data_IF_336490521889
#
_entry.id   IF_336490521889
#
_cell.length_a   1.000
_cell.length_b   1.000
_cell.length_c   1.000
_cell.angle_alpha   90.00
_cell.angle_beta   90.00
_cell.angle_gamma   90.00
#
_symmetry.space_group_name_H-M   'P 1'
#
loop_
_entity.id
_entity.type
_entity.pdbx_description
1 polymer ?
#
# COMPACT_ATOMS: atom_id res chain seq x y z
N UNK A 1 11.42 -11.35 19.00
CA UNK A 1 10.86 -10.27 18.48
C UNK A 1 11.53 -8.84 19.35
N UNK A 2 12.43 -8.46 18.22
CA UNK A 2 13.02 -6.76 18.76
C UNK A 2 11.97 -5.88 17.87
N UNK A 3 11.64 -5.01 19.31
CA UNK A 3 10.72 -4.48 19.34
C UNK A 3 11.50 -3.00 19.16
N UNK A 4 10.71 -3.38 17.54
CA UNK A 4 10.85 -1.75 17.02
C UNK A 4 10.84 -0.94 18.38
N UNK A 5 11.67 0.40 18.00
CA UNK A 5 11.68 1.32 19.04
C UNK A 5 10.17 1.72 18.69
N UNK A 6 8.69 1.47 19.43
CA UNK A 6 7.82 2.32 19.39
C UNK A 6 7.73 4.14 19.86
N UNK A 7 9.18 4.42 20.25
CA UNK A 7 9.09 5.44 20.32
C UNK A 7 8.83 6.74 18.77
N UNK A 8 9.58 6.30 18.08
CA UNK A 8 9.27 7.16 16.68
C UNK A 8 7.98 6.88 15.93
N UNK A 9 7.55 5.36 15.86
CA UNK A 9 6.15 5.47 15.48
C UNK A 9 4.87 5.66 16.08
N UNK A 10 5.42 5.84 17.80
CA UNK A 10 4.37 6.03 18.38
C UNK A 10 4.23 7.36 18.82
N UNK A 11 5.05 8.60 18.27
CA UNK A 11 4.89 10.09 18.58
C UNK A 11 3.94 10.15 18.41
N UNK A 12 2.64 10.41 17.57
CA UNK A 12 1.16 10.60 16.83
C UNK A 12 0.34 9.55 17.41
N UNK A 13 0.66 8.44 17.19
CA UNK A 13 -0.31 7.34 17.04
C UNK A 13 -0.37 6.99 18.78
N UNK A 14 -1.76 6.93 18.38
CA UNK A 14 -2.94 6.50 20.41
C UNK A 14 -2.79 7.79 21.31
N UNK A 15 -2.19 9.08 20.81
CA UNK A 15 -2.04 9.99 21.56
C UNK A 15 -3.35 11.46 21.35
N UNK A 16 -3.79 11.94 21.95
CA UNK A 16 -4.78 13.53 21.29
C UNK A 16 -3.73 13.73 20.86
N UNK A 17 -3.72 13.91 19.50
CA UNK A 17 -3.26 15.15 18.95
C UNK A 17 -3.74 16.29 18.26
N UNK A 18 -2.95 17.46 18.57
CA UNK A 18 -4.12 19.21 18.73
C UNK A 18 -3.89 18.89 16.32
N UNK A 19 -4.97 19.55 16.12
CA UNK A 19 -4.64 19.74 14.35
C UNK A 19 -4.21 20.64 14.32
N UNK A 20 -3.50 21.13 13.54
CA UNK A 20 -2.52 22.17 13.16
C UNK A 20 -3.41 22.74 12.45
N UNK A 21 -3.85 24.39 12.62
CA UNK A 21 -4.69 24.68 11.31
C UNK A 21 -3.97 25.12 10.34
N UNK A 22 -2.66 25.73 10.33
CA UNK A 22 -1.83 26.10 9.31
C UNK A 22 -1.11 25.15 8.82
N UNK A 23 -0.35 25.12 7.36
CA UNK A 23 0.94 23.87 6.79
C UNK A 23 2.10 23.63 7.67
N UNK A 24 2.53 22.61 8.18
CA UNK A 24 3.72 22.37 9.21
C UNK A 24 3.67 21.00 8.46
N UNK A 25 4.82 21.35 7.98
CA UNK A 25 5.95 20.06 7.51
C UNK A 25 6.42 19.00 8.46
N UNK A 26 6.82 19.62 9.28
CA UNK A 26 7.39 19.15 10.83
C UNK A 26 6.96 18.34 11.54
N UNK A 27 5.04 17.72 11.27
CA UNK A 27 4.19 16.67 11.52
C UNK A 27 4.40 15.49 10.84
N UNK A 28 5.37 15.26 9.78
CA UNK A 28 6.02 13.99 8.98
C UNK A 28 7.01 13.46 10.09
N UNK A 29 6.84 12.27 9.85
CA UNK A 29 7.47 11.13 10.54
C UNK A 29 7.85 9.93 9.64
N UNK A 30 8.83 9.89 9.91
CA UNK A 30 9.26 8.77 9.03
C UNK A 30 10.34 7.35 9.60
N UNK A 31 9.87 6.49 9.57
CA UNK A 31 9.71 4.84 10.02
C UNK A 31 10.49 3.97 9.13
N UNK A 32 11.62 3.97 10.07
CA UNK A 32 13.04 2.57 9.64
C UNK A 32 12.38 1.51 8.99
N UNK A 33 12.42 1.21 7.52
CA UNK A 33 12.16 -0.28 7.22
C UNK A 33 13.40 -1.41 7.95
N UNK A 34 14.13 -1.18 8.05
CA UNK A 34 15.36 -1.95 8.38
C UNK A 34 15.03 -2.95 9.73
N UNK A 35 14.09 -2.24 10.81
CA UNK A 35 14.01 -3.62 11.93
C UNK A 35 12.48 -4.23 10.92
N UNK A 36 11.84 -4.29 10.59
CA UNK A 36 10.88 -4.82 9.67
C UNK A 36 11.70 -6.27 9.16
N UNK A 37 12.18 -5.79 7.84
CA UNK A 37 13.00 -6.44 7.27
C UNK A 37 14.12 -7.41 8.02
N UNK A 38 14.78 -6.79 8.71
CA UNK A 38 15.62 -7.89 9.67
C UNK A 38 14.49 -8.62 10.24
N UNK A 39 13.45 -8.91 10.93
CA UNK A 39 12.42 -10.02 11.31
C UNK A 39 11.89 -10.82 10.25
N UNK A 40 12.16 -10.83 9.19
CA UNK A 40 11.77 -11.23 7.98
C UNK A 40 12.71 -11.92 7.22
N UNK A 41 14.04 -11.91 7.39
CA UNK A 41 15.67 -12.34 7.00
C UNK A 41 15.61 -11.49 5.98
N UNK A 42 15.64 -10.03 5.26
CA UNK A 42 15.79 -9.37 4.38
C UNK A 42 17.12 -8.58 4.47
N UNK A 43 17.58 -8.57 3.78
CA UNK A 43 18.79 -7.30 3.47
C UNK A 43 18.34 -6.60 2.68
N UNK A 44 18.21 -5.00 3.36
CA UNK A 44 17.70 -3.85 2.86
C UNK A 44 18.30 -3.26 1.48
N UNK A 45 20.28 -4.04 1.23
CA UNK A 45 20.25 -3.86 -0.21
C UNK A 45 20.35 -4.80 -0.96
N UNK A 46 19.41 -5.87 -0.51
CA UNK A 46 19.65 -7.21 -1.38
C UNK A 46 18.67 -8.06 -1.14
N UNK A 47 17.38 -7.21 -1.51
CA UNK A 47 15.83 -7.36 -1.79
C UNK A 47 15.27 -8.53 -2.35
N UNK A 48 14.54 -9.65 -2.07
CA UNK A 48 14.55 -10.53 -2.90
C UNK A 48 13.17 -9.85 -4.12
N UNK A 49 12.99 -8.76 -3.84
CA UNK A 49 11.89 -8.00 -5.26
C UNK A 49 13.06 -6.69 -5.64
N UNK A 50 12.69 -6.52 -7.10
CA UNK A 50 13.50 -5.28 -7.42
C UNK A 50 12.77 -4.44 -7.40
N UNK A 51 11.52 -4.55 -7.57
CA UNK A 51 10.34 -3.34 -7.81
C UNK A 51 9.33 -3.49 -6.83
N UNK A 52 9.84 -2.18 -6.23
CA UNK A 52 8.81 -2.12 -4.86
C UNK A 52 7.91 -0.41 -5.22
N UNK A 53 6.64 -0.30 -4.91
CA UNK A 53 6.35 0.89 -4.58
C UNK A 53 5.13 1.21 -3.75
N UNK A 54 4.87 1.99 -3.10
CA UNK A 54 4.08 2.48 -1.32
C UNK A 54 3.20 3.62 -2.51
N UNK A 55 2.44 3.06 -2.55
CA UNK A 55 0.98 3.87 -3.27
C UNK A 55 -0.01 4.31 -2.13
N UNK A 56 -0.45 5.24 -1.73
CA UNK A 56 -1.17 6.03 -1.21
C UNK A 56 -2.20 7.39 -1.63
N UNK A 57 -3.68 6.52 -1.32
CA UNK A 57 -4.85 7.30 -2.24
C UNK A 57 -5.18 8.41 -0.78
N UNK A 58 -5.36 9.76 -1.13
CA UNK A 58 -5.82 10.35 -0.25
C UNK A 58 -6.70 11.30 -0.56
N UNK A 59 -7.87 11.17 0.26
CA UNK A 59 -9.25 11.32 0.08
C UNK A 59 -9.73 12.79 0.67
N UNK A 60 -8.68 13.48 1.76
CA UNK A 60 -9.13 14.44 1.99
C UNK A 60 -8.27 15.65 2.12
N UNK A 61 -8.34 15.97 0.71
CA UNK A 61 -6.63 17.17 0.93
C UNK A 61 -7.73 18.47 0.74
N UNK A 62 -7.55 19.33 1.79
CA UNK A 62 -8.28 20.58 1.60
C UNK A 62 -7.48 21.59 1.84
N UNK A 63 -7.75 22.99 1.15
CA UNK A 63 -7.40 24.28 1.46
C UNK A 63 -7.58 25.52 1.31
N UNK A 64 -7.30 26.64 1.14
CA UNK A 64 -7.92 27.90 0.59
C UNK A 64 -7.37 28.49 -0.81
N UNK A 65 -8.02 29.18 -1.45
CA UNK A 65 -7.58 29.98 -2.66
C UNK A 65 -7.27 30.78 -1.86
N UNK A 66 -6.50 31.47 -2.34
CA UNK A 66 -5.99 33.49 -2.29
C UNK A 66 -7.37 33.92 -1.57
N UNK A 67 -8.30 33.78 -1.99
CA UNK A 67 -9.97 34.74 -1.65
C UNK A 67 -10.08 34.41 -0.37
N UNK A 68 -9.70 33.13 0.13
CA UNK A 68 -10.49 32.40 1.13
C UNK A 68 -11.19 31.34 0.73
N UNK A 69 -11.88 31.31 -0.15
CA UNK A 69 -12.59 29.88 -0.94
C UNK A 69 -12.04 28.77 -0.75
N UNK A 70 -12.74 27.33 0.26
CA UNK A 70 -11.98 26.25 0.43
C UNK A 70 -12.45 25.77 -0.66
N UNK A 71 -11.55 24.92 -1.36
CA UNK A 71 -11.38 23.78 -2.09
C UNK A 71 -11.30 21.88 -1.48
N UNK A 72 -11.38 21.66 -2.29
CA UNK A 72 -11.09 20.18 -1.80
C UNK A 72 -10.89 19.23 -3.09
N UNK A 73 -10.04 18.34 -3.29
CA UNK A 73 -9.36 16.64 -3.88
C UNK A 73 -9.09 15.96 -3.40
N UNK A 74 -8.71 14.86 -4.50
CA UNK A 74 -8.53 13.95 -3.88
C UNK A 74 -6.99 13.17 -4.65
N UNK A 75 -6.14 12.65 -3.87
CA UNK A 75 -4.57 13.10 -4.11
C UNK A 75 -3.84 11.30 -4.16
N UNK A 76 -3.47 11.29 -5.31
CA UNK A 76 -2.58 9.78 -4.85
C UNK A 76 -1.24 10.07 -4.99
N UNK A 77 -0.26 9.32 -4.40
CA UNK A 77 0.91 9.29 -3.74
C UNK A 77 1.83 8.32 -4.22
N UNK A 78 2.56 8.52 -4.64
CA UNK A 78 3.55 7.14 -4.74
C UNK A 78 4.82 7.67 -4.81
N UNK A 79 5.54 6.73 -4.39
CA UNK A 79 7.44 6.50 -4.04
C UNK A 79 8.00 5.16 -3.92
N UNK A 80 9.08 5.34 -4.59
CA UNK A 80 9.80 3.70 -4.45
C UNK A 80 9.75 3.03 -2.82
N UNK A 81 9.27 1.78 -2.60
CA UNK A 81 9.01 0.92 -1.15
C UNK A 81 10.41 0.54 -1.14
N UNK A 82 11.67 0.54 -2.49
CA UNK A 82 13.04 0.52 -1.72
C UNK A 82 13.92 1.29 -0.73
N UNK A 83 12.78 2.70 -0.45
CA UNK A 83 13.64 3.89 0.28
C UNK A 83 14.02 3.39 1.82
N UNK A 84 14.79 3.85 2.46
CA UNK A 84 15.31 3.30 3.92
C UNK A 84 14.05 3.29 5.34
N UNK A 85 13.08 4.21 4.93
CA UNK A 85 11.78 4.65 5.67
C UNK A 85 10.50 4.56 4.78
N UNK A 86 9.26 4.57 5.75
CA UNK A 86 8.02 4.46 5.15
C UNK A 86 7.61 5.80 5.89
N UNK A 87 6.69 6.42 5.52
CA UNK A 87 6.26 8.01 6.09
C UNK A 87 5.08 7.57 7.30
N UNK A 88 5.04 7.97 8.55
CA UNK A 88 3.80 7.09 9.18
C UNK A 88 2.90 7.69 8.87
N UNK A 89 1.66 6.93 8.83
CA UNK A 89 0.38 7.41 8.17
C UNK A 89 -0.37 8.31 9.14
N UNK A 90 -0.39 8.11 10.81
CA UNK A 90 -0.85 9.55 10.78
C UNK A 90 -0.39 10.64 11.08
N UNK A 91 1.17 10.69 11.20
CA UNK A 91 1.38 11.70 10.46
C UNK A 91 1.27 12.36 9.31
N UNK A 92 1.59 11.50 8.16
CA UNK A 92 1.19 11.96 7.04
C UNK A 92 -0.32 12.84 7.09
N UNK A 93 -1.36 11.86 7.61
CA UNK A 93 -2.65 12.78 7.76
C UNK A 93 -3.06 14.12 8.57
N UNK A 94 -1.90 13.92 9.68
CA UNK A 94 -2.00 15.29 10.24
C UNK A 94 -1.28 16.55 9.38
N UNK A 95 -0.02 16.27 8.77
CA UNK A 95 0.30 17.13 7.55
C UNK A 95 -0.67 17.29 6.14
N UNK A 96 -1.37 16.69 5.81
CA UNK A 96 -1.88 16.87 5.17
C UNK A 96 -3.43 17.14 5.89
N UNK A 97 -3.89 17.58 6.65
CA UNK A 97 -4.86 18.17 7.27
C UNK A 97 -4.52 19.58 7.34
N UNK A 98 -3.19 19.99 8.13
CA UNK A 98 -2.36 21.14 8.27
C UNK A 98 -2.24 22.46 6.75
N UNK A 99 -2.98 21.90 5.89
CA UNK A 99 -3.44 22.62 5.06
C UNK A 99 -5.08 22.89 5.35
N UNK A 100 -6.00 22.56 5.62
CA UNK A 100 -7.07 22.58 5.61
C UNK A 100 -8.17 24.61 5.65
N UNK A 101 -6.70 25.19 6.80
CA UNK A 101 -7.10 26.61 6.50
C UNK A 101 -6.12 27.66 6.23
N UNK A 102 -4.64 26.77 5.77
CA UNK A 102 -4.12 27.36 5.00
C UNK A 102 -4.30 27.71 3.63
N UNK A 103 -3.93 29.21 3.40
CA UNK A 103 -4.28 29.75 1.95
C UNK A 103 -2.96 29.64 1.18
N UNK A 104 -3.22 28.88 -0.19
CA UNK A 104 -2.49 29.29 -1.07
C UNK A 104 -2.68 30.39 -1.92
N UNK A 105 -1.66 30.76 -2.81
CA UNK A 105 -1.53 32.21 -3.77
C UNK A 105 -2.43 32.00 -5.06
N UNK A 106 -2.94 30.58 -5.45
CA UNK A 106 -3.61 30.20 -6.53
C UNK A 106 -4.89 31.71 -6.44
N UNK A 107 -5.75 31.57 -7.78
CA UNK A 107 -6.61 32.34 -7.91
C UNK A 107 -7.98 30.92 -8.26
N UNK A 108 -7.05 29.94 -8.61
CA UNK A 108 -8.24 28.80 -9.38
C UNK A 108 -7.57 27.64 -9.08
N UNK A 109 -8.94 26.58 -8.71
CA UNK A 109 -8.69 25.43 -8.02
C UNK A 109 -7.21 24.37 -8.78
N UNK A 110 -7.07 24.70 -9.98
CA UNK A 110 -6.57 24.08 -10.78
C UNK A 110 -5.29 24.41 -10.30
N UNK A 111 -4.73 25.65 -10.37
CA UNK A 111 -3.32 26.06 -10.03
C UNK A 111 -3.31 25.70 -8.46
N UNK A 112 -4.30 25.77 -7.73
CA UNK A 112 -4.03 25.85 -6.00
C UNK A 112 -3.45 24.03 -6.21
N UNK A 113 -3.93 22.99 -6.83
CA UNK A 113 -3.35 21.34 -6.99
C UNK A 113 -2.29 21.93 -7.13
N UNK A 114 -1.72 22.46 -8.73
CA UNK A 114 -0.03 22.22 -8.94
C UNK A 114 0.61 23.08 -7.73
N UNK A 115 0.12 23.93 -6.69
CA UNK A 115 0.99 24.26 -5.74
C UNK A 115 1.18 23.50 -4.97
N UNK A 116 -0.04 22.93 -4.07
CA UNK A 116 -0.18 22.09 -3.46
C UNK A 116 0.94 20.65 -3.34
N UNK A 117 0.69 20.10 -4.57
CA UNK A 117 1.20 19.09 -5.42
C UNK A 117 3.03 19.59 -5.37
N UNK A 118 3.46 20.20 -5.42
CA UNK A 118 4.81 20.75 -5.61
C UNK A 118 5.16 20.79 -3.94
N UNK A 119 4.11 21.10 -3.34
CA UNK A 119 4.64 21.69 -1.58
C UNK A 119 4.44 19.91 -1.22
N UNK A 120 3.98 19.21 -1.40
CA UNK A 120 3.59 17.68 -0.61
C UNK A 120 4.82 17.33 -1.45
N UNK A 121 5.51 16.64 -2.38
CA UNK A 121 5.93 16.61 -3.86
C UNK A 121 7.39 16.64 -2.43
N UNK A 122 7.76 18.13 -2.55
CA UNK A 122 9.19 18.60 -2.07
C UNK A 122 9.43 18.13 -0.16
N UNK A 123 8.56 17.91 0.49
CA UNK A 123 8.11 17.60 1.68
C UNK A 123 8.66 16.42 2.07
N UNK A 124 7.47 15.23 1.18
CA UNK A 124 7.73 13.86 1.43
C UNK A 124 9.22 13.29 0.89
N UNK A 125 9.53 14.16 -0.22
CA UNK A 125 10.74 13.73 -0.92
C UNK A 125 11.85 13.97 0.26
N UNK A 126 11.90 15.07 0.49
CA UNK A 126 12.98 15.02 1.77
C UNK A 126 13.19 14.29 2.64
N UNK A 127 11.88 13.95 3.48
CA UNK A 127 11.51 13.04 4.61
C UNK A 127 12.12 11.95 4.29
N UNK A 128 11.78 11.23 3.06
CA UNK A 128 12.20 9.80 2.37
C UNK A 128 13.39 9.80 1.83
N UNK A 129 13.92 10.72 1.36
CA UNK A 129 15.79 10.81 0.70
C UNK A 129 15.20 10.37 -0.56
N UNK A 130 14.19 10.03 -1.35
CA UNK A 130 13.62 9.63 -2.50
C UNK A 130 12.78 10.59 -3.67
N UNK A 131 12.41 10.57 -4.76
CA UNK A 131 11.44 11.34 -5.59
C UNK A 131 10.28 10.16 -5.11
N UNK A 132 9.52 11.76 -4.66
CA UNK A 132 8.01 11.61 -4.08
C UNK A 132 7.31 11.85 -5.46
N UNK A 133 6.04 11.48 -5.47
CA UNK A 133 4.72 12.03 -6.88
C UNK A 133 3.88 12.20 -6.57
N UNK A 134 2.75 13.22 -6.54
CA UNK A 134 1.73 13.44 -6.35
C UNK A 134 1.03 13.19 -7.01
N UNK A 135 -0.09 13.44 -7.57
CA UNK A 135 -1.18 14.39 -8.51
C UNK A 135 -2.39 14.51 -7.48
N UNK A 136 -3.33 15.17 -7.87
CA UNK A 136 -4.26 16.12 -7.15
C UNK A 136 -5.75 16.03 -8.26
N UNK A 137 -6.67 15.96 -8.10
CA UNK A 137 -7.76 16.23 -8.88
C UNK A 137 -9.09 16.37 -8.04
N UNK A 138 -9.74 17.08 -8.94
CA UNK A 138 -11.26 17.23 -8.32
C UNK A 138 -11.97 15.92 -8.35
N UNK A 139 -12.49 15.75 -7.18
CA UNK A 139 -13.16 14.48 -6.64
C UNK A 139 -14.63 14.35 -7.33
N UNK A 140 -15.19 15.60 -8.36
CA UNK A 140 -16.72 16.01 -8.81
C UNK A 140 -16.18 15.22 -10.42
N UNK A 141 -14.84 15.07 -10.88
CA UNK A 141 -15.02 14.72 -12.08
C UNK A 141 -14.58 13.28 -12.24
N UNK A 142 -14.46 12.26 -11.58
CA UNK A 142 -14.28 10.92 -10.89
C UNK A 142 -14.72 9.85 -11.97
N UNK A 143 -16.30 10.42 -12.65
CA UNK A 143 -17.25 9.56 -13.48
C UNK A 143 -17.00 9.02 -14.52
N UNK A 144 -15.92 9.65 -15.30
CA UNK A 144 -15.04 9.32 -16.16
C UNK A 144 -13.87 8.53 -16.43
N UNK A 145 -13.25 8.56 -14.94
CA UNK A 145 -12.27 7.93 -14.78
C UNK A 145 -12.56 6.82 -14.12
N UNK A 146 -13.64 6.29 -13.47
CA UNK A 146 -14.40 5.15 -12.83
C UNK A 146 -14.64 4.13 -13.74
N UNK A 147 -14.92 4.08 -15.08
CA UNK A 147 -14.88 3.09 -15.80
C UNK A 147 -13.67 2.55 -16.21
N UNK A 148 -12.24 3.21 -15.68
CA UNK A 148 -11.02 2.69 -16.14
C UNK A 148 -10.31 2.25 -15.08
N UNK A 149 -10.34 2.68 -13.81
CA UNK A 149 -10.38 2.54 -12.56
C UNK A 149 -10.67 1.48 -11.80
N UNK A 150 -11.61 0.94 -12.36
CA UNK A 150 -12.04 -0.46 -11.52
C UNK A 150 -11.40 -1.79 -11.86
N UNK A 151 -10.31 -2.14 -12.81
CA UNK A 151 -9.73 -2.71 -13.09
C UNK A 151 -8.16 -2.72 -13.17
N UNK A 152 -7.52 -3.64 -12.90
CA UNK A 152 -5.98 -3.53 -12.95
C UNK A 152 -6.00 -3.47 -14.37
N UNK A 153 -4.41 -3.33 -15.04
CA UNK A 153 -4.20 -2.73 -16.51
C UNK A 153 -2.87 -2.90 -16.76
N UNK A 154 -2.70 -3.51 -17.09
CA UNK A 154 -0.88 -3.41 -18.00
C UNK A 154 -0.62 -1.78 -18.76
N UNK A 155 0.09 -1.80 -18.84
CA UNK A 155 1.28 -0.78 -19.36
C UNK A 155 0.52 -0.15 -20.81
N UNK A 156 0.30 -1.54 -21.46
CA UNK A 156 -0.26 -1.45 -23.03
C UNK A 156 -2.26 -0.97 -22.74
N UNK A 157 -2.75 -1.34 -21.88
CA UNK A 157 -3.66 -1.12 -21.40
C UNK A 157 -4.43 -2.35 -21.45
N UNK A 158 -4.47 -3.22 -21.88
CA UNK A 158 -4.95 -4.95 -21.41
C UNK A 158 -5.05 -4.30 -20.13
N UNK A 159 -6.73 -5.56 -19.74
CA UNK A 159 -6.68 -5.80 -18.57
C UNK A 159 -6.26 -7.24 -17.86
N UNK A 160 -5.95 -6.90 -16.51
CA UNK A 160 -5.25 -8.15 -15.96
C UNK A 160 -6.28 -8.83 -14.83
N UNK A 161 -6.69 -9.99 -15.02
CA UNK A 161 -7.47 -10.83 -14.10
C UNK A 161 -6.86 -11.65 -13.39
N UNK A 162 -7.81 -11.33 -12.27
CA UNK A 162 -7.34 -12.54 -10.89
C UNK A 162 -8.52 -12.99 -10.24
N UNK A 163 -8.01 -15.02 -10.44
CA UNK A 163 -8.77 -15.77 -9.75
C UNK A 163 -9.11 -15.46 -8.16
N UNK A 164 -10.69 -14.90 -7.99
CA UNK A 164 -11.36 -15.18 -6.66
C UNK A 164 -11.00 -16.41 -6.20
N UNK A 165 -10.11 -16.92 -4.61
CA UNK A 165 -10.20 -17.99 -4.08
C UNK A 165 -11.22 -17.45 -2.61
N UNK A 166 -11.37 -16.63 -2.81
CA UNK A 166 -12.52 -16.49 -1.40
C UNK A 166 -13.81 -17.64 -1.96
N UNK A 167 -14.45 -17.85 -2.99
CA UNK A 167 -15.22 -18.55 -3.80
C UNK A 167 -15.01 -19.79 -3.17
N UNK A 168 -13.81 -20.49 -4.01
CA UNK A 168 -13.33 -21.80 -4.39
C UNK A 168 -12.83 -22.48 -3.02
N UNK A 169 -12.98 -22.41 -2.42
CA UNK A 169 -12.25 -22.91 -0.80
C UNK A 169 -13.18 -22.92 0.07
N UNK A 170 -13.96 -23.59 0.22
CA UNK A 170 -15.25 -23.86 0.78
C UNK A 170 -15.25 -24.80 2.14
N UNK A 171 -14.81 -25.98 1.21
CA UNK A 171 -13.84 -27.36 1.75
C UNK A 171 -13.02 -27.44 3.16
N UNK A 172 -11.86 -26.45 3.01
CA UNK A 172 -10.79 -26.25 3.73
C UNK A 172 -11.58 -25.82 5.40
N UNK A 173 -10.51 -26.81 6.31
CA UNK A 173 -10.57 -26.64 7.77
C UNK A 173 -9.27 -25.48 8.28
N UNK A 174 -9.55 -24.59 8.52
CA UNK A 174 -8.55 -23.28 9.71
C UNK A 174 -8.87 -23.50 10.71
N UNK A 175 -7.28 -23.46 11.17
CA UNK A 175 -6.94 -24.33 12.36
C UNK A 175 -6.38 -22.94 13.36
N UNK A 176 -5.09 -22.23 12.25
CA UNK A 176 -4.50 -21.25 12.80
C UNK A 176 -4.40 -20.10 12.12
N UNK A 177 -4.34 -19.31 13.07
CA UNK A 177 -4.39 -17.51 13.14
C UNK A 177 -3.05 -16.90 13.52
N UNK A 178 -1.82 -17.45 13.88
CA UNK A 178 -0.82 -16.79 13.70
C UNK A 178 0.46 -16.79 12.65
N UNK A 179 0.68 -16.02 12.28
CA UNK A 179 2.04 -15.90 11.15
C UNK A 179 2.22 -17.72 10.68
N UNK A 180 2.23 -18.15 10.26
CA UNK A 180 3.00 -19.88 9.72
C UNK A 180 3.18 -20.06 8.50
N UNK A 181 4.31 -19.63 7.91
CA UNK A 181 5.18 -19.85 6.45
C UNK A 181 4.81 -21.53 6.06
N UNK A 182 4.84 -22.02 7.01
CA UNK A 182 4.65 -23.90 6.74
C UNK A 182 3.60 -24.13 6.12
N UNK A 183 2.16 -23.31 6.29
CA UNK A 183 1.46 -23.53 5.81
C UNK A 183 1.55 -23.21 4.14
N UNK A 184 2.43 -23.03 3.55
CA UNK A 184 2.25 -22.82 2.70
C UNK A 184 2.72 -24.41 1.80
N UNK A 185 2.68 -24.97 1.70
CA UNK A 185 2.52 -26.33 1.01
C UNK A 185 2.84 -26.22 -0.17
N UNK A 186 4.08 -26.94 -0.75
CA UNK A 186 4.42 -26.68 -2.45
C UNK A 186 4.33 -28.23 -2.60
N UNK A 187 3.77 -28.55 -3.66
CA UNK A 187 3.42 -29.76 -4.84
C UNK A 187 4.22 -29.63 -5.64
N UNK A 188 4.93 -30.95 -6.68
CA UNK A 188 5.16 -30.58 -7.68
C UNK A 188 4.76 -30.37 -8.94
N UNK A 189 4.99 -29.34 -9.79
CA UNK A 189 4.18 -29.21 -11.05
C UNK A 189 4.75 -29.93 -12.32
N UNK A 190 4.03 -30.53 -13.52
CA UNK A 190 4.72 -30.26 -14.71
C UNK A 190 4.09 -29.78 -16.09
N UNK A 191 4.27 -28.22 -16.18
CA UNK A 191 4.09 -27.26 -16.90
C UNK A 191 4.65 -26.04 -16.54
N UNK A 192 4.17 -25.11 -17.29
CA UNK A 192 4.63 -23.17 -16.94
C UNK A 192 3.03 -22.71 -17.16
N UNK A 193 3.02 -22.09 -15.83
CA UNK A 193 1.79 -21.55 -15.74
C UNK A 193 2.00 -20.25 -14.76
N UNK A 194 1.39 -19.00 -15.40
CA UNK A 194 1.26 -18.00 -14.31
C UNK A 194 -0.19 -18.27 -13.37
N UNK A 195 0.15 -17.87 -12.17
CA UNK A 195 -1.03 -17.95 -10.81
C UNK A 195 -1.39 -16.59 -10.87
N UNK A 196 -2.70 -15.78 -10.82
CA UNK A 196 -2.74 -14.66 -10.84
C UNK A 196 -4.28 -14.63 -9.45
N UNK A 197 -4.32 -14.56 -8.24
CA UNK A 197 -5.13 -14.88 -7.24
C UNK A 197 -5.23 -13.62 -6.31
N UNK A 198 -6.74 -13.85 -6.07
CA UNK A 198 -7.01 -12.56 -5.19
C UNK A 198 -7.51 -13.04 -4.23
N UNK A 199 -7.72 -11.89 -3.19
CA UNK A 199 -8.50 -12.50 -1.65
C UNK A 199 -8.77 -11.12 -0.97
N UNK A 200 -9.94 -11.28 -0.65
CA UNK A 200 -10.22 -10.18 0.06
C UNK A 200 -10.46 -10.68 2.05
N UNK A 201 -10.14 -11.23 1.85
CA UNK A 201 -9.56 -11.72 3.36
C UNK A 201 -8.49 -11.38 4.10
N UNK A 202 -7.38 -10.61 3.67
CA UNK A 202 -6.37 -10.55 4.07
C UNK A 202 -6.49 -9.52 5.50
N UNK A 203 -6.33 -9.97 6.26
CA UNK A 203 -6.10 -9.18 7.74
C UNK A 203 -5.23 -9.26 8.26
N UNK A 204 -4.33 -8.02 8.85
CA UNK A 204 -3.33 -7.61 10.01
C UNK A 204 -4.00 -6.83 11.22
N UNK A 205 -2.96 -6.79 12.29
CA UNK A 205 -3.10 -5.20 13.58
C UNK A 205 -1.78 -4.74 12.88
N UNK A 206 -2.28 -3.43 13.31
CA UNK A 206 -1.54 -2.29 13.54
C UNK A 206 -0.53 -2.23 14.63
N UNK A 207 0.88 -2.66 14.34
CA UNK A 207 1.54 -2.51 15.63
C UNK A 207 1.90 -1.75 16.67
N UNK A 208 0.79 -0.42 16.10
CA UNK A 208 0.75 0.60 17.37
C UNK A 208 -0.16 0.76 18.31
N UNK A 209 -1.46 0.47 17.36
CA UNK A 209 -2.70 0.40 18.09
C UNK A 209 -3.62 -0.80 18.10
N UNK A 210 -2.95 -1.89 17.92
CA UNK A 210 -3.52 -3.00 17.42
C UNK A 210 -5.00 -2.87 17.30
N UNK A 211 -5.46 -2.07 16.41
CA UNK A 211 -6.80 -1.81 15.69
C UNK A 211 -6.27 -3.42 13.93
N UNK A 212 -7.55 -3.31 13.74
CA UNK A 212 -7.61 -4.33 12.94
C UNK A 212 -7.70 -4.01 11.75
N UNK A 213 -6.81 -4.56 10.87
CA UNK A 213 -6.30 -3.88 9.42
C UNK A 213 -7.03 -4.91 8.31
N UNK A 214 -7.79 -4.39 7.52
CA UNK A 214 -8.28 -5.28 6.68
C UNK A 214 -7.70 -4.93 5.04
N UNK A 215 -7.48 -5.70 3.52
CA UNK A 215 -7.59 -5.53 2.65
C UNK A 215 -7.80 -6.03 1.82
N UNK A 216 -7.66 -6.42 0.37
CA UNK A 216 -7.57 -7.54 -0.77
C UNK A 216 -6.40 -7.52 -1.02
N UNK A 217 -5.89 -8.84 -0.90
CA UNK A 217 -4.33 -9.21 -1.71
C UNK A 217 -4.58 -9.91 -3.20
N UNK A 218 -3.36 -9.07 -3.87
CA UNK A 218 -3.17 -9.89 -5.18
C UNK A 218 -2.03 -10.49 -4.83
N UNK A 219 -1.84 -11.78 -5.52
CA UNK A 219 -0.41 -12.46 -5.67
C UNK A 219 -0.62 -12.74 -7.67
N UNK A 220 0.54 -12.87 -7.92
CA UNK A 220 0.92 -13.73 -9.58
C UNK A 220 2.65 -13.97 -9.33
N UNK A 221 2.73 -15.07 -9.40
CA UNK A 221 3.66 -15.78 -9.70
C UNK A 221 3.61 -16.92 -10.66
N UNK A 222 5.23 -17.01 -11.19
CA UNK A 222 4.98 -18.32 -12.16
C UNK A 222 4.92 -19.47 -11.89
N UNK A 223 4.81 -20.48 -12.25
CA UNK A 223 4.88 -22.15 -12.38
C UNK A 223 5.80 -22.53 -13.18
N UNK A 224 6.45 -23.21 -12.53
CA UNK A 224 7.53 -23.93 -13.73
C UNK A 224 7.88 -25.45 -12.86
N UNK A 225 8.03 -25.46 -11.90
CA UNK A 225 8.48 -26.78 -10.97
C UNK A 225 7.27 -27.27 -10.09
N UNK A 226 7.11 -26.25 -9.33
CA UNK A 226 6.18 -25.89 -8.02
C UNK A 226 5.50 -25.20 -7.82
N UNK A 227 4.41 -25.44 -7.16
CA UNK A 227 3.04 -25.27 -7.16
C UNK A 227 2.39 -25.13 -5.66
N UNK A 228 1.65 -23.84 -5.13
CA UNK A 228 1.13 -24.26 -3.24
C UNK A 228 -0.33 -23.79 -3.96
N UNK A 229 -1.10 -25.22 -4.09
CA UNK A 229 -2.58 -25.03 -3.81
C UNK A 229 -3.29 -24.20 -3.33
N UNK A 230 -4.58 -23.44 -3.92
CA UNK A 230 -5.16 -22.26 -3.16
C UNK A 230 -5.72 -22.55 -2.10
N UNK A 231 -5.75 -23.74 -1.82
CA UNK A 231 -6.23 -24.22 0.01
C UNK A 231 -5.18 -23.76 0.77
N UNK A 232 -3.85 -23.91 0.79
CA UNK A 232 -2.49 -23.86 1.14
C UNK A 232 -2.09 -22.40 1.40
N UNK A 233 -2.39 -21.70 0.36
CA UNK A 233 -2.70 -20.17 0.22
C UNK A 233 -3.03 -19.55 0.74
N UNK A 234 -4.65 -19.92 0.75
CA UNK A 234 -6.21 -19.31 1.92
C UNK A 234 -5.79 -19.75 3.70
N UNK A 235 -5.03 -21.04 3.76
CA UNK A 235 -4.50 -20.83 5.08
C UNK A 235 -3.53 -19.98 5.23
N UNK A 236 -2.58 -20.08 4.53
CA UNK A 236 -1.82 -19.03 5.31
C UNK A 236 -1.92 -17.83 5.66
N UNK A 237 -2.81 -17.37 4.28
CA UNK A 237 -3.46 -16.14 4.69
C UNK A 237 -4.31 -15.66 5.67
N UNK A 238 -4.79 -16.85 6.28
CA UNK A 238 -5.73 -17.06 7.22
C UNK A 238 -4.95 -16.68 8.59
N UNK A 239 -3.23 -17.07 8.95
CA UNK A 239 -2.55 -17.42 9.91
C UNK A 239 -1.89 -15.71 9.84
N UNK A 240 -2.14 -15.09 8.93
CA UNK A 240 -1.92 -13.68 9.25
C UNK A 240 -2.87 -12.77 9.92
N UNK A 241 -4.23 -13.14 10.26
CA UNK A 241 -5.31 -12.46 11.21
C UNK A 241 -4.08 -11.83 12.68
N UNK A 242 -3.22 -13.00 13.28
CA UNK A 242 -2.26 -12.50 14.07
C UNK A 242 -0.99 -11.73 14.13
N UNK A 243 -0.91 -11.17 13.29
CA UNK A 243 0.42 -10.69 12.32
C UNK A 243 0.20 -9.47 12.62
N UNK A 244 1.29 -8.51 13.46
CA UNK A 244 0.79 -7.10 13.79
C UNK A 244 1.94 -6.41 13.28
N UNK A 245 1.77 -5.33 12.43
CA UNK A 245 2.81 -4.57 11.42
C UNK A 245 2.30 -3.82 10.99
N UNK A 246 2.88 -2.69 10.00
CA UNK A 246 2.37 -1.62 9.08
C UNK A 246 2.18 -2.57 8.10
N UNK A 247 1.11 -1.93 7.24
CA UNK A 247 0.66 -2.75 5.77
C UNK A 247 1.90 -2.85 4.55
N UNK A 248 2.52 -2.14 4.52
CA UNK A 248 4.01 -2.21 3.89
C UNK A 248 4.76 -3.51 4.12
N UNK A 249 5.04 -3.27 5.89
CA UNK A 249 6.00 -4.98 5.96
C UNK A 249 5.06 -5.85 6.09
N UNK A 250 3.93 -6.06 5.93
CA UNK A 250 2.90 -7.24 6.27
C UNK A 250 3.13 -7.73 4.53
N UNK A 251 2.80 -6.79 3.59
CA UNK A 251 3.32 -7.13 2.25
C UNK A 251 4.61 -7.49 2.11
N UNK A 252 5.32 -7.46 2.44
CA UNK A 252 7.04 -7.80 2.40
C UNK A 252 7.34 -9.07 3.32
N UNK A 253 6.29 -9.32 3.56
CA UNK A 253 6.21 -10.83 5.27
C UNK A 253 5.35 -11.68 3.85
N UNK A 254 4.64 -11.49 3.28
CA UNK A 254 3.91 -12.38 2.04
C UNK A 254 4.20 -12.89 1.41
N UNK A 255 5.51 -11.76 0.75
CA UNK A 255 5.94 -11.84 -0.75
C UNK A 255 7.72 -12.78 0.21
N UNK A 256 8.10 -11.88 0.62
CA UNK A 256 9.35 -12.92 1.59
C UNK A 256 9.18 -14.85 1.37
N UNK A 257 7.72 -14.86 2.66
CA UNK A 257 7.21 -16.40 2.51
C UNK A 257 7.24 -17.05 1.55
N UNK A 258 6.12 -16.44 0.43
CA UNK A 258 6.15 -17.28 -1.11
C UNK A 258 7.45 -17.44 -1.59
N UNK A 259 8.26 -16.32 -1.54
CA UNK A 259 9.28 -16.21 -2.23
C UNK A 259 10.17 -17.55 -1.54
N UNK A 260 10.70 -17.72 -0.72
CA UNK A 260 11.59 -19.02 0.16
C UNK A 260 10.56 -20.19 -0.02
N UNK A 261 9.57 -20.64 -0.24
CA UNK A 261 8.56 -21.40 -0.86
C UNK A 261 8.88 -21.79 -2.43
N UNK A 262 8.38 -21.25 -2.96
CA UNK A 262 9.01 -21.30 -4.61
C UNK A 262 9.78 -21.31 -4.96
N UNK A 263 11.22 -20.04 -4.64
CA UNK A 263 12.11 -19.77 -5.28
C UNK A 263 11.31 -18.93 -6.69
N UNK A 264 10.48 -18.41 -7.00
CA UNK A 264 9.93 -18.52 -8.39
C UNK A 264 10.71 -17.18 -9.28
N UNK A 265 11.00 -17.57 -10.65
CA UNK A 265 11.34 -16.81 -11.08
C UNK A 265 10.67 -15.32 -11.69
N UNK A 266 9.46 -15.32 -11.43
CA UNK A 266 8.23 -13.97 -11.25
C UNK A 266 7.22 -14.37 -10.23
N UNK A 267 7.94 -13.12 -9.36
CA UNK A 267 6.59 -13.16 -8.32
C UNK A 267 6.38 -11.60 -7.97
N UNK A 268 4.87 -11.49 -7.95
CA UNK A 268 4.17 -9.95 -7.49
C UNK A 268 3.54 -10.32 -6.34
N UNK A 269 3.70 -9.14 -5.35
CA UNK A 269 2.48 -9.32 -4.24
C UNK A 269 1.84 -7.82 -3.76
N UNK A 270 0.62 -7.24 -4.04
CA UNK A 270 0.19 -6.31 -4.07
C UNK A 270 -1.10 -6.35 -3.07
N UNK A 271 -1.28 -5.37 -2.05
CA UNK A 271 -2.14 -4.98 -0.89
C UNK A 271 -3.52 -3.92 -1.47
N UNK A 272 -4.90 -4.00 -0.96
CA UNK A 272 -5.56 -2.78 -0.84
C UNK A 272 -6.16 -2.95 0.49
N UNK A 273 -5.44 -2.25 1.29
CA UNK A 273 -6.01 -1.79 2.47
C UNK A 273 -7.10 -0.94 2.46
N UNK A 274 -8.11 -1.25 3.69
CA UNK A 274 -9.31 -0.10 3.37
C UNK A 274 -8.89 1.09 4.05
N UNK A 275 -9.57 2.01 3.43
CA UNK A 275 -9.47 3.26 4.27
C UNK A 275 -9.56 3.84 5.75
N UNK A 276 -8.65 4.53 6.26
CA UNK A 276 -8.76 4.93 7.62
C UNK A 276 -8.48 6.44 7.29
N UNK A 277 -9.01 7.34 7.77
CA UNK A 277 -8.90 8.67 8.65
C UNK A 277 -8.68 9.41 7.19
N UNK A 278 -9.51 9.25 5.72
CA UNK A 278 -9.13 9.59 4.62
C UNK A 278 -8.09 9.21 3.80
N UNK A 279 -7.66 8.03 4.21
CA UNK A 279 -6.12 7.57 3.37
C UNK A 279 -6.29 5.91 3.58
N UNK A 280 -5.78 5.58 2.15
CA UNK A 280 -5.94 4.09 1.77
C UNK A 280 -4.58 3.55 1.51
N UNK A 281 -3.92 2.88 1.77
CA UNK A 281 -2.58 2.18 1.06
C UNK A 281 -2.43 0.75 0.17
N UNK A 282 -1.51 1.16 -0.71
CA UNK A 282 -1.37 -0.09 -1.39
C UNK A 282 0.21 -0.71 -1.83
N UNK A 283 0.70 -1.29 -0.68
CA UNK A 283 2.36 -1.07 -1.17
C UNK A 283 2.38 -2.95 -2.11
N UNK A 284 3.59 -2.30 -3.01
CA UNK A 284 3.71 -3.61 -4.24
C UNK A 284 4.50 -3.76 -3.94
N UNK A 285 5.10 -5.32 -4.33
CA UNK A 285 6.81 -5.89 -4.01
C UNK A 285 6.59 -6.75 -5.34
N UNK A 286 7.87 -6.90 -6.32
CA UNK A 286 7.86 -7.34 -7.22
C UNK A 286 9.13 -7.64 -8.21
N UNK A 287 9.21 -9.29 -8.59
CA UNK A 287 11.01 -9.61 -9.20
C UNK A 287 11.21 -8.31 -10.28
N UNK A 288 9.71 -8.36 -10.87
CA UNK A 288 9.61 -8.06 -12.50
C UNK A 288 8.58 -6.72 -12.92
N UNK A 289 8.93 -5.90 -12.86
CA UNK A 289 8.43 -4.41 -13.68
C UNK A 289 6.66 -4.41 -14.19
N UNK A 290 7.05 -5.31 -15.32
CA UNK A 290 5.57 -5.78 -16.44
C UNK A 290 4.42 -6.84 -15.20
N UNK A 291 4.87 -7.20 -14.14
CA UNK A 291 4.20 -7.94 -12.85
C UNK A 291 3.08 -6.77 -12.48
N UNK A 292 3.74 -5.96 -12.41
CA UNK A 292 2.77 -4.62 -11.50
C UNK A 292 1.56 -4.22 -12.62
N UNK A 293 0.14 -3.64 -11.50
CA UNK A 293 -0.48 -3.06 -12.48
C UNK A 293 0.27 -1.53 -12.49
N UNK A 294 -0.23 -1.03 -14.24
CA UNK A 294 0.24 0.01 -14.59
C UNK A 294 -0.33 1.45 -13.46
N UNK A 295 -2.03 1.03 -13.79
CA UNK A 295 -2.57 2.05 -13.57
C UNK A 295 -2.71 2.41 -11.65
N UNK A 296 -2.22 1.09 -10.88
CA UNK A 296 -1.82 1.49 -9.39
C UNK A 296 -0.84 2.38 -9.44
N UNK A 297 0.49 2.06 -10.18
CA UNK A 297 1.97 3.11 -9.47
C UNK A 297 1.54 4.18 -10.52
N UNK A 298 0.84 4.85 -11.59
CA UNK A 298 0.80 5.70 -12.04
C UNK A 298 0.16 6.43 -11.53
N UNK A 299 0.96 7.52 -11.00
CA UNK A 299 0.63 8.42 -10.31
C UNK A 299 -0.90 9.56 -10.71
N UNK A 300 -0.77 9.47 -11.97
CA UNK A 300 -1.65 10.36 -13.22
C UNK A 300 -2.85 9.63 -13.09
N UNK A 301 -3.25 8.33 -13.25
CA UNK A 301 -4.20 7.39 -13.15
C UNK A 301 -4.46 7.74 -11.85
N UNK A 302 -6.12 8.13 -12.22
CA UNK A 302 -7.18 7.53 -11.07
C UNK A 302 -6.97 6.71 -10.38
N UNK A 303 -7.14 6.15 -8.61
CA UNK A 303 -7.05 5.54 -7.83
C UNK A 303 -7.60 4.29 -8.20
N UNK A 304 -7.08 3.35 -7.98
CA UNK A 304 -8.39 1.95 -8.32
C UNK A 304 -8.89 1.54 -7.64
N UNK A 305 -10.17 1.82 -7.23
CA UNK A 305 -11.76 1.61 -6.63
C UNK A 305 -11.98 0.39 -6.25
N UNK A 306 -11.62 -0.42 -5.41
CA UNK A 306 -12.19 -1.22 -4.90
C UNK A 306 -13.03 -1.04 -3.94
N UNK A 307 -14.02 -2.81 -4.06
CA UNK A 307 -15.36 -2.27 -3.18
C UNK A 307 -15.51 -2.40 -1.79
N UNK A 308 -14.82 -2.15 -1.17
CA UNK A 308 -14.16 -1.88 0.42
C UNK A 308 -13.81 -0.20 0.61
N UNK A 309 -13.25 0.15 -0.59
CA UNK A 309 -12.87 1.40 -0.25
C UNK A 309 -13.72 3.05 -0.70
#
# INVERSE_FOLDING_TARGET
>A
MSRLDNSIAGTHLGKKSEYAEVYDPSLLVAVPRKPNRDNINVDCNNTPWKYAYDVWNCYEISSLLNNGQPFSGVGKIVYDGNTECIVESKSLKLYLNSFNQTRTKASSILEAYEELKVIIERDLSKLLNTVVRINISDSRFGQDYMNQADYFTYGNGSLISFTNIDQLINTETYTQYHENPDLLQVTGWLGKDNCRIHTSNLFSRCQITNQPDHGDLFITYSVEDKYIGLGAISKYIASIRGHSCFHEPTVETIFKHLYDKLNPNRLMVCAFYTRRGGISIAPIRSTHEELIPYNVINHRIAHVKLPRE
#
